data_IF_463498901794
#
_entry.id   IF_463498901794
#
_cell.length_a   1.000
_cell.length_b   1.000
_cell.length_c   1.000
_cell.angle_alpha   90.00
_cell.angle_beta   90.00
_cell.angle_gamma   90.00
#
_symmetry.space_group_name_H-M   'P 1'
#
loop_
_entity.id
_entity.type
_entity.pdbx_description
1 polymer ?
#
# COMPACT_ATOMS: atom_id res chain seq x y z
N UNK A 1 -15.46 -13.10 9.85
CA UNK A 1 -13.67 -12.05 9.77
C UNK A 1 -12.32 -12.63 9.36
N UNK A 2 -11.73 -13.46 10.58
CA UNK A 2 -11.27 -14.04 10.97
C UNK A 2 -10.81 -15.14 9.59
N UNK A 3 -12.00 -16.24 9.18
CA UNK A 3 -12.24 -16.82 8.32
C UNK A 3 -11.29 -16.26 7.10
N UNK A 4 -12.09 -15.01 6.35
CA UNK A 4 -11.15 -14.43 5.77
C UNK A 4 -9.89 -13.87 5.51
N UNK A 5 -9.13 -13.81 6.86
CA UNK A 5 -7.60 -13.79 7.25
C UNK A 5 -7.02 -15.15 7.25
N UNK A 6 -7.24 -15.64 8.05
CA UNK A 6 -7.11 -16.84 8.39
C UNK A 6 -8.00 -17.99 7.33
N UNK A 7 -7.87 -18.40 6.09
CA UNK A 7 -8.52 -18.66 4.90
C UNK A 7 -8.59 -20.25 5.57
N UNK A 8 -7.50 -21.18 6.10
CA UNK A 8 -7.44 -22.05 6.86
C UNK A 8 -7.15 -22.68 8.23
N UNK A 9 -7.28 -23.41 8.78
CA UNK A 9 -6.49 -23.42 10.24
C UNK A 9 -5.54 -23.63 10.05
N UNK A 10 -4.56 -22.99 11.27
CA UNK A 10 -3.41 -22.85 10.79
C UNK A 10 -2.65 -23.85 11.76
N UNK A 11 -3.68 -24.68 12.65
CA UNK A 11 -3.01 -25.81 13.32
C UNK A 11 -3.08 -27.05 11.64
N UNK A 12 -3.59 -27.53 11.20
CA UNK A 12 -3.99 -28.60 10.40
C UNK A 12 -4.29 -28.39 9.05
N UNK A 13 -4.80 -27.00 8.91
CA UNK A 13 -4.65 -26.82 7.08
C UNK A 13 -5.86 -26.63 6.67
N UNK A 14 -7.39 -27.70 7.26
CA UNK A 14 -8.12 -27.98 6.52
C UNK A 14 -9.06 -26.91 5.85
N UNK A 15 -9.76 -26.56 4.83
CA UNK A 15 -10.43 -25.74 3.94
C UNK A 15 -12.02 -26.57 4.36
N UNK A 16 -13.12 -25.37 4.22
CA UNK A 16 -13.36 -24.63 5.40
C UNK A 16 -13.18 -25.23 6.61
N UNK A 17 -13.02 -24.32 7.31
CA UNK A 17 -11.61 -24.71 8.58
C UNK A 17 -12.46 -24.52 10.29
N UNK A 18 -13.66 -23.41 10.10
CA UNK A 18 -14.14 -22.75 11.37
C UNK A 18 -15.62 -23.03 10.93
N UNK A 19 -15.97 -23.59 12.03
CA UNK A 19 -17.66 -23.85 12.54
C UNK A 19 -17.54 -23.61 13.87
N UNK A 20 -18.94 -23.07 14.34
CA UNK A 20 -19.65 -23.21 15.90
C UNK A 20 -18.32 -22.68 16.70
N UNK A 21 -17.45 -21.77 16.47
CA UNK A 21 -15.67 -21.52 16.96
C UNK A 21 -14.83 -22.51 17.37
N UNK A 22 -15.12 -23.41 16.35
CA UNK A 22 -14.18 -24.91 16.38
C UNK A 22 -13.49 -25.23 15.02
N UNK A 23 -12.23 -25.95 14.79
CA UNK A 23 -11.81 -26.47 13.78
C UNK A 23 -12.43 -27.44 13.15
N UNK A 24 -13.10 -27.59 12.03
CA UNK A 24 -13.76 -28.50 11.92
C UNK A 24 -12.94 -29.85 11.47
N UNK A 25 -11.53 -29.60 11.25
CA UNK A 25 -10.82 -30.55 10.94
C UNK A 25 -9.74 -31.14 12.43
N UNK A 26 -9.64 -30.33 12.83
CA UNK A 26 -8.67 -30.70 14.05
C UNK A 26 -9.67 -30.57 15.37
N UNK A 27 -10.99 -30.03 15.29
CA UNK A 27 -11.55 -29.95 16.74
C UNK A 27 -11.43 -28.60 17.33
N UNK A 28 -10.26 -27.84 17.25
CA UNK A 28 -9.21 -26.89 17.95
C UNK A 28 -10.37 -25.87 18.23
N UNK A 29 -10.21 -25.19 19.80
CA UNK A 29 -11.66 -24.38 19.81
C UNK A 29 -10.88 -22.71 19.48
N UNK A 30 -12.26 -22.07 18.89
CA UNK A 30 -11.16 -20.95 18.29
C UNK A 30 -12.22 -19.53 19.21
N UNK A 31 -10.98 -18.35 19.83
CA UNK A 31 -11.56 -17.28 20.37
C UNK A 31 -10.90 -16.34 19.51
N UNK A 32 -12.16 -15.39 19.57
CA UNK A 32 -11.57 -13.87 18.91
C UNK A 32 -11.32 -12.87 20.36
N UNK A 33 -10.69 -12.24 20.14
CA UNK A 33 -10.12 -11.55 21.45
C UNK A 33 -11.29 -10.01 20.77
N UNK A 34 -11.33 -9.48 22.26
CA UNK A 34 -12.16 -8.06 22.11
C UNK A 34 -11.56 -7.28 21.55
N UNK A 35 -10.26 -7.22 21.34
CA UNK A 35 -9.47 -6.29 20.48
C UNK A 35 -9.59 -6.60 18.83
N UNK A 36 -10.04 -7.97 18.74
CA UNK A 36 -10.09 -8.27 17.43
C UNK A 36 -8.76 -8.46 16.56
N UNK A 37 -7.84 -8.41 17.24
CA UNK A 37 -6.19 -8.24 16.90
C UNK A 37 -5.37 -9.44 17.61
N UNK A 38 -5.88 -9.87 18.02
CA UNK A 38 -5.45 -11.92 18.57
C UNK A 38 -6.51 -12.36 18.91
N UNK A 39 -6.25 -13.78 18.27
CA UNK A 39 -6.80 -15.44 18.20
C UNK A 39 -6.13 -16.41 19.35
N UNK A 40 -7.22 -17.01 20.27
CA UNK A 40 -6.92 -17.74 20.74
C UNK A 40 -7.68 -18.90 19.97
N UNK A 41 -6.40 -19.99 19.81
CA UNK A 41 -6.51 -21.32 19.05
C UNK A 41 -6.24 -22.26 19.76
N UNK A 42 -6.42 -23.47 20.08
CA UNK A 42 -6.19 -24.27 21.19
C UNK A 42 -5.69 -24.07 22.22
N UNK A 43 -6.23 -22.98 22.58
CA UNK A 43 -5.39 -22.70 24.38
C UNK A 43 -4.16 -21.30 24.47
N UNK A 44 -3.54 -21.36 22.90
CA UNK A 44 -2.91 -20.49 22.42
C UNK A 44 -3.71 -19.34 22.25
N UNK A 45 -2.96 -17.92 22.53
CA UNK A 45 -3.48 -16.97 22.04
C UNK A 45 -2.04 -16.14 21.58
N UNK A 46 -2.58 -15.96 20.12
CA UNK A 46 -1.70 -15.16 19.20
C UNK A 46 -1.95 -14.22 18.45
N UNK A 47 -1.21 -12.95 18.21
CA UNK A 47 -1.85 -11.56 17.15
C UNK A 47 -2.59 -12.70 15.54
N UNK A 48 -3.00 -11.81 15.27
CA UNK A 48 -3.59 -12.65 13.89
C UNK A 48 -2.82 -12.66 12.91
N UNK A 49 -1.76 -11.74 12.74
CA UNK A 49 -0.40 -12.28 12.56
C UNK A 49 0.38 -13.45 12.36
N UNK A 50 0.86 -13.56 13.67
CA UNK A 50 1.52 -14.84 14.32
C UNK A 50 0.47 -16.13 13.64
N UNK A 51 -0.71 -16.11 13.65
CA UNK A 51 -1.52 -16.70 13.57
C UNK A 51 -1.61 -17.42 11.67
N UNK A 52 -1.87 -16.14 10.64
CA UNK A 52 -1.45 -15.86 9.52
C UNK A 52 0.22 -16.60 9.40
N UNK A 53 1.13 -16.03 9.79
CA UNK A 53 2.84 -16.86 9.40
C UNK A 53 2.45 -18.28 9.54
N UNK A 54 1.54 -18.66 10.56
CA UNK A 54 1.35 -20.63 10.56
C UNK A 54 0.51 -20.79 9.21
N UNK A 55 0.10 -19.98 8.98
CA UNK A 55 -1.02 -20.57 7.73
C UNK A 55 -0.10 -20.32 6.57
N UNK A 56 1.12 -19.54 6.40
CA UNK A 56 2.10 -19.17 5.15
C UNK A 56 2.49 -20.46 5.34
N UNK A 57 3.13 -21.04 6.17
CA UNK A 57 4.25 -22.58 6.19
C UNK A 57 3.47 -23.54 5.37
N UNK A 58 2.05 -23.51 5.36
CA UNK A 58 1.41 -24.75 4.61
C UNK A 58 1.65 -25.10 3.40
N UNK A 59 1.40 -26.03 2.80
CA UNK A 59 1.54 -25.56 1.24
C UNK A 59 0.34 -25.43 0.23
N UNK A 60 0.33 -24.67 -0.34
CA UNK A 60 -1.15 -23.55 -0.97
C UNK A 60 -1.68 -23.87 -2.30
N UNK A 61 -0.78 -24.18 -2.92
CA UNK A 61 -0.78 -24.69 -4.13
C UNK A 61 -1.45 -26.44 -4.64
N UNK A 62 -2.62 -26.82 -3.97
CA UNK A 62 -2.85 -28.60 -4.96
C UNK A 62 -2.46 -28.70 -6.13
N UNK A 63 -1.96 -29.93 -6.23
CA UNK A 63 -1.40 -30.77 -7.65
C UNK A 63 -2.34 -29.81 -8.91
N UNK A 64 -3.50 -29.85 -8.81
CA UNK A 64 -4.47 -29.47 -9.18
C UNK A 64 -4.78 -28.23 -9.99
N UNK A 65 -3.77 -27.56 -9.24
CA UNK A 65 -4.14 -25.55 -9.05
C UNK A 65 -4.93 -25.36 -7.98
N UNK A 66 -5.92 -24.17 -8.37
CA UNK A 66 -6.82 -23.32 -7.31
C UNK A 66 -8.36 -23.44 -8.21
N UNK A 67 -9.59 -23.24 -7.98
CA UNK A 67 -10.73 -22.91 -8.56
C UNK A 67 -11.38 -22.15 -7.51
N UNK A 68 -11.92 -20.68 -8.33
CA UNK A 68 -12.60 -20.06 -7.22
C UNK A 68 -14.38 -20.19 -7.70
N UNK A 69 -15.36 -19.89 -6.93
CA UNK A 69 -16.35 -19.59 -7.03
C UNK A 69 -16.78 -18.47 -7.93
N UNK A 70 -17.98 -18.02 -8.61
CA UNK A 70 -17.99 -16.67 -9.52
C UNK A 70 -17.38 -15.97 -9.23
N UNK A 71 -16.57 -14.60 -9.59
CA UNK A 71 -16.22 -13.89 -9.16
C UNK A 71 -16.48 -12.50 -10.23
N UNK A 72 -17.01 -11.49 -9.49
CA UNK A 72 -16.93 -10.17 -10.81
C UNK A 72 -15.77 -9.65 -11.15
N UNK A 73 -15.71 -9.68 -12.83
CA UNK A 73 -14.37 -8.96 -13.36
C UNK A 73 -15.08 -7.95 -13.57
N UNK A 74 -13.87 -7.03 -13.98
CA UNK A 74 -13.79 -5.76 -14.43
C UNK A 74 -12.96 -5.59 -14.74
N UNK A 75 -12.80 -4.83 -15.75
CA UNK A 75 -11.89 -4.17 -16.54
C UNK A 75 -11.37 -2.40 -15.98
N UNK A 76 -10.20 -1.97 -16.17
CA UNK A 76 -9.80 -0.56 -15.72
C UNK A 76 -10.30 0.27 -16.93
N UNK A 77 -11.12 1.73 -16.67
CA UNK A 77 -11.61 2.26 -17.72
C UNK A 77 -11.13 4.15 -17.12
N UNK A 78 -10.34 4.77 -18.32
CA UNK A 78 -9.76 5.62 -18.01
C UNK A 78 -11.00 6.33 -18.12
N UNK A 79 -11.45 7.55 -16.54
CA UNK A 79 -12.49 8.80 -17.00
C UNK A 79 -12.00 9.93 -17.28
N UNK A 80 -10.82 10.30 -17.61
CA UNK A 80 -10.61 11.01 -18.06
C UNK A 80 -9.79 12.13 -16.94
N UNK A 81 -8.60 13.24 -17.79
CA UNK A 81 -7.93 14.39 -16.91
C UNK A 81 -8.62 15.32 -16.42
N UNK A 82 -8.20 15.25 -14.85
CA UNK A 82 -9.00 16.69 -14.19
C UNK A 82 -8.19 17.34 -13.75
N UNK A 83 -8.06 18.93 -13.59
CA UNK A 83 -6.93 19.61 -12.78
C UNK A 83 -7.54 19.71 -11.61
N UNK A 84 -6.50 19.73 -10.99
CA UNK A 84 -6.32 19.88 -9.35
C UNK A 84 -5.55 21.03 -8.78
N UNK A 85 -5.69 21.91 -7.64
CA UNK A 85 -5.09 22.85 -6.77
C UNK A 85 -3.71 22.68 -6.76
N UNK A 86 -2.99 23.51 -7.22
CA UNK A 86 -1.63 23.77 -7.10
C UNK A 86 -1.27 23.69 -8.19
N UNK A 87 -1.66 23.62 -9.83
CA UNK A 87 -1.33 23.34 -10.92
C UNK A 87 -0.78 22.01 -11.25
N UNK A 88 -1.44 21.09 -10.56
CA UNK A 88 -1.60 19.12 -10.40
C UNK A 88 -2.55 19.24 -11.37
N UNK A 89 -2.48 17.76 -11.87
CA UNK A 89 -3.62 17.41 -12.72
C UNK A 89 -3.15 15.52 -12.83
N UNK A 90 -4.70 14.88 -12.51
CA UNK A 90 -4.50 13.90 -12.42
C UNK A 90 -5.49 13.13 -13.77
N UNK A 91 -4.96 11.62 -13.97
CA UNK A 91 -6.12 10.99 -14.67
C UNK A 91 -6.65 9.79 -13.65
N UNK A 92 -8.04 9.89 -13.87
CA UNK A 92 -8.92 9.30 -12.87
C UNK A 92 -9.18 8.38 -13.49
N UNK A 93 -9.11 6.98 -12.95
CA UNK A 93 -9.64 5.40 -13.53
C UNK A 93 -10.53 5.01 -12.72
N UNK A 94 -11.74 4.68 -12.82
CA UNK A 94 -12.47 3.67 -13.00
C UNK A 94 -13.19 2.29 -13.23
N UNK A 95 -13.57 1.14 -12.90
CA UNK A 95 -13.96 -0.19 -13.04
C UNK A 95 -14.86 0.00 -13.91
N UNK A 96 -14.77 -0.75 -15.17
CA UNK A 96 -15.86 -0.86 -16.15
C UNK A 96 -16.46 -2.93 -15.76
N UNK A 97 -17.49 -2.62 -15.31
CA UNK A 97 -18.06 -4.19 -15.22
C UNK A 97 -17.59 -5.09 -16.54
N UNK A 98 -17.13 -6.04 -16.72
CA UNK A 98 -17.28 -7.10 -17.97
C UNK A 98 -17.89 -8.39 -18.01
N UNK A 99 -18.41 -8.46 -16.56
CA UNK A 99 -19.29 -9.90 -16.56
C UNK A 99 -18.70 -10.67 -15.42
N UNK A 100 -19.15 -11.81 -15.02
CA UNK A 100 -18.54 -12.65 -13.62
C UNK A 100 -17.86 -13.79 -14.90
N UNK A 101 -16.69 -14.53 -13.87
CA UNK A 101 -16.37 -15.80 -14.72
C UNK A 101 -15.50 -16.11 -13.09
N UNK A 102 -15.37 -17.92 -13.88
CA UNK A 102 -14.61 -18.50 -12.58
C UNK A 102 -13.01 -18.26 -13.05
N UNK A 103 -12.27 -18.51 -11.53
CA UNK A 103 -11.02 -18.28 -12.24
C UNK A 103 -10.30 -20.07 -11.67
N UNK A 104 -9.28 -19.98 -12.52
CA UNK A 104 -8.70 -21.45 -12.42
C UNK A 104 -7.22 -20.86 -12.76
N UNK A 105 -6.48 -21.29 -11.07
CA UNK A 105 -5.22 -20.75 -11.29
C UNK A 105 -4.30 -22.12 -11.64
N UNK A 106 -3.34 -22.25 -12.30
CA UNK A 106 -2.42 -23.87 -12.74
C UNK A 106 -1.21 -23.30 -13.07
N UNK A 107 -0.45 -23.73 -13.00
CA UNK A 107 1.35 -24.09 -12.73
C UNK A 107 2.10 -22.52 -13.95
N UNK A 108 1.37 -22.31 -14.71
CA UNK A 108 1.78 -20.99 -16.06
C UNK A 108 0.88 -20.75 -16.33
N UNK A 109 -0.02 -20.21 -15.67
CA UNK A 109 -1.59 -19.68 -16.00
C UNK A 109 -2.64 -19.56 -15.02
N UNK A 110 -3.37 -18.37 -15.46
CA UNK A 110 -4.93 -18.58 -14.98
C UNK A 110 -5.63 -17.93 -16.26
N UNK A 111 -6.64 -18.92 -15.85
CA UNK A 111 -7.81 -19.18 -16.78
C UNK A 111 -9.05 -18.72 -16.12
N UNK A 112 -9.67 -17.90 -16.85
CA UNK A 112 -10.60 -16.71 -16.83
C UNK A 112 -12.23 -17.56 -17.13
N UNK A 113 -12.38 -18.06 -16.77
CA UNK A 113 -14.10 -18.81 -17.49
C UNK A 113 -15.27 -18.14 -17.32
N UNK A 114 -15.52 -17.86 -18.31
CA UNK A 114 -16.99 -16.13 -18.72
C UNK A 114 -18.02 -17.68 -19.04
N UNK A 115 -19.34 -17.26 -18.03
CA UNK A 115 -20.53 -18.02 -18.57
C UNK A 115 -20.71 -17.99 -20.07
N UNK A 116 -20.95 -18.72 -20.57
CA UNK A 116 -21.11 -18.19 -22.23
C UNK A 116 -20.37 -17.79 -23.18
N UNK A 117 -18.71 -17.21 -22.61
CA UNK A 117 -17.86 -16.31 -23.52
C UNK A 117 -16.89 -17.09 -23.47
N UNK A 118 -16.52 -18.56 -23.25
CA UNK A 118 -15.50 -19.49 -23.56
C UNK A 118 -14.56 -18.71 -22.64
N UNK A 119 -13.06 -19.72 -22.39
CA UNK A 119 -12.12 -19.73 -21.50
C UNK A 119 -11.31 -18.77 -21.87
N UNK A 120 -10.65 -18.27 -20.84
CA UNK A 120 -9.42 -16.90 -21.75
C UNK A 120 -8.38 -17.27 -20.47
N UNK A 121 -7.14 -17.72 -21.41
CA UNK A 121 -6.03 -17.78 -20.65
C UNK A 121 -5.27 -16.51 -20.67
N UNK A 122 -4.28 -16.07 -18.69
CA UNK A 122 -3.45 -15.22 -19.12
C UNK A 122 -2.08 -16.13 -18.59
N UNK A 123 -1.18 -15.86 -19.38
CA UNK A 123 0.03 -16.70 -18.98
C UNK A 123 0.77 -16.16 -17.70
N UNK A 124 1.61 -16.51 -16.78
CA UNK A 124 2.29 -16.05 -15.38
C UNK A 124 3.45 -14.94 -16.06
N UNK A 125 4.08 -15.23 -17.22
CA UNK A 125 5.04 -14.75 -18.04
C UNK A 125 4.55 -13.68 -18.58
N UNK A 126 2.82 -13.11 -18.58
CA UNK A 126 2.26 -12.03 -19.46
C UNK A 126 2.24 -10.93 -18.15
N UNK A 127 2.16 -11.47 -16.84
CA UNK A 127 1.81 -10.85 -15.25
C UNK A 127 2.84 -9.68 -15.58
N UNK A 128 2.20 -8.44 -15.19
CA UNK A 128 3.61 -7.21 -14.88
C UNK A 128 3.03 -7.31 -13.85
N UNK A 129 2.17 -7.39 -13.10
CA UNK A 129 2.06 -6.87 -11.54
C UNK A 129 0.93 -7.83 -11.19
N UNK A 130 1.28 -7.85 -9.74
CA UNK A 130 0.08 -8.64 -8.83
C UNK A 130 -0.12 -7.88 -7.22
N UNK A 131 -1.52 -7.97 -7.13
CA UNK A 131 -1.88 -7.19 -5.74
C UNK A 131 -3.15 -7.28 -5.24
N UNK A 132 -3.52 -7.61 -3.80
CA UNK A 132 -4.54 -8.01 -2.95
C UNK A 132 -5.27 -6.67 -2.85
N UNK A 133 -6.91 -6.06 -2.76
CA UNK A 133 -7.83 -5.28 -1.97
C UNK A 133 -8.50 -5.75 -1.19
N UNK A 134 -8.35 -6.43 0.32
CA UNK A 134 -9.54 -6.72 0.45
C UNK A 134 -10.08 -8.10 0.10
N UNK A 135 -10.78 -8.02 -0.88
CA UNK A 135 -11.43 -9.23 -1.86
C UNK A 135 -11.65 -8.97 -3.14
N UNK A 136 -10.34 -7.96 -3.81
CA UNK A 136 -10.00 -7.94 -5.25
C UNK A 136 -9.01 -8.96 -5.54
N UNK A 137 -8.48 -9.36 -6.34
CA UNK A 137 -7.22 -9.97 -6.94
C UNK A 137 -7.03 -8.68 -8.34
N UNK A 138 -6.36 -8.12 -8.00
CA UNK A 138 -5.80 -6.89 -9.36
C UNK A 138 -4.66 -7.83 -10.07
N UNK A 139 -4.34 -7.97 -11.37
CA UNK A 139 -3.37 -8.30 -12.34
C UNK A 139 -3.26 -7.17 -13.32
N UNK A 140 -2.05 -6.56 -13.68
CA UNK A 140 -1.69 -6.19 -14.50
C UNK A 140 -0.96 -7.09 -15.85
N UNK A 141 -1.13 -7.39 -16.47
CA UNK A 141 -0.93 -7.88 -17.61
C UNK A 141 -0.51 -7.27 -18.64
N UNK A 142 0.73 -7.44 -20.06
CA UNK A 142 1.03 -7.23 -20.76
C UNK A 142 -0.39 -6.50 -22.08
N UNK A 143 -0.95 -7.94 -22.22
CA UNK A 143 -1.42 -7.74 -23.24
C UNK A 143 -2.71 -7.81 -23.13
N UNK A 144 -3.22 -7.38 -21.57
CA UNK A 144 -4.90 -7.01 -21.67
C UNK A 144 -4.87 -6.20 -20.36
N UNK A 145 -3.35 -5.50 -19.91
CA UNK A 145 -4.17 -4.24 -19.03
C UNK A 145 -4.20 -4.40 -17.54
N UNK A 146 -5.08 -3.97 -16.84
CA UNK A 146 -5.44 -4.02 -15.43
C UNK A 146 -6.78 -4.57 -15.38
N UNK A 147 -6.70 -5.83 -14.87
CA UNK A 147 -7.98 -6.69 -14.07
C UNK A 147 -8.36 -6.84 -13.11
N UNK A 148 -9.39 -6.32 -12.59
CA UNK A 148 -10.02 -6.54 -11.59
C UNK A 148 -10.94 -7.69 -11.03
N UNK A 149 -10.70 -9.07 -10.50
CA UNK A 149 -11.21 -9.43 -9.79
C UNK A 149 -12.05 -9.69 -8.15
N UNK A 150 -13.10 -9.56 -7.90
CA UNK A 150 -13.96 -9.11 -6.94
C UNK A 150 -14.64 -10.37 -6.44
N UNK A 151 -14.06 -11.04 -5.21
CA UNK A 151 -14.40 -11.92 -4.92
C UNK A 151 -15.96 -11.90 -3.90
N UNK A 152 -16.90 -12.30 -4.45
CA UNK A 152 -18.41 -11.89 -3.27
C UNK A 152 -18.44 -13.15 -2.16
N UNK A 153 -17.90 -14.45 -2.42
CA UNK A 153 -17.59 -15.24 -1.35
C UNK A 153 -16.45 -16.20 -1.71
N UNK A 154 -15.73 -15.49 -0.77
CA UNK A 154 -14.05 -16.33 -0.70
C UNK A 154 -13.34 -15.14 -0.23
N UNK A 155 -12.31 -16.09 0.46
CA UNK A 155 -10.82 -14.97 0.95
C UNK A 155 -9.46 -14.84 -0.23
N UNK A 156 -9.70 -13.02 -0.66
CA UNK A 156 -8.69 -12.80 -1.77
C UNK A 156 -7.60 -13.14 -1.29
N UNK A 157 -7.35 -13.33 0.38
CA UNK A 157 -5.99 -13.31 0.84
C UNK A 157 -5.36 -14.84 0.27
N UNK A 158 -6.37 -15.59 -0.15
CA UNK A 158 -5.83 -17.25 -0.15
C UNK A 158 -5.57 -17.02 -2.02
N UNK A 159 -6.04 -16.31 -2.86
CA UNK A 159 -5.64 -16.06 -4.06
C UNK A 159 -4.26 -15.50 -4.07
N UNK A 160 -4.06 -14.44 -3.25
CA UNK A 160 -2.83 -13.50 -3.01
C UNK A 160 -1.63 -14.94 -2.89
N UNK A 161 -2.17 -15.80 -1.92
CA UNK A 161 -0.26 -16.24 -1.32
C UNK A 161 -0.90 -17.61 -2.69
N UNK A 162 -1.60 -18.29 -2.93
CA UNK A 162 -1.62 -19.05 -4.36
C UNK A 162 -0.82 -18.38 -5.37
N UNK A 163 -0.89 -17.25 -6.17
CA UNK A 163 -0.95 -16.38 -6.96
C UNK A 163 0.77 -16.53 -6.92
N UNK A 164 1.01 -15.83 -5.64
CA UNK A 164 2.50 -15.71 -4.98
C UNK A 164 3.63 -16.40 -5.51
N UNK A 165 3.26 -17.82 -5.00
CA UNK A 165 3.48 -19.17 -4.65
C UNK A 165 3.49 -19.42 -6.27
N UNK A 166 2.64 -19.95 -7.36
CA UNK A 166 2.77 -20.39 -8.43
C UNK A 166 3.71 -19.01 -9.31
N UNK A 167 3.82 -17.98 -9.29
CA UNK A 167 4.53 -16.80 -9.88
C UNK A 167 5.70 -17.46 -9.05
N UNK A 168 6.28 -17.44 -8.07
CA UNK A 168 7.75 -18.32 -7.45
C UNK A 168 7.89 -19.31 -7.86
N UNK A 169 7.29 -20.69 -8.59
CA UNK A 169 7.67 -21.41 -8.58
C UNK A 169 7.74 -21.28 -10.24
N UNK A 170 6.88 -20.79 -11.07
CA UNK A 170 6.81 -20.52 -12.49
C UNK A 170 8.10 -19.84 -13.13
N UNK A 171 8.71 -19.01 -12.37
CA UNK A 171 9.80 -18.10 -12.57
C UNK A 171 10.91 -18.51 -12.03
N UNK A 172 10.99 -19.92 -11.23
CA UNK A 172 12.29 -20.59 -10.55
C UNK A 172 12.98 -20.91 -11.62
N UNK A 173 14.53 -20.71 -11.68
CA UNK A 173 15.07 -20.47 -10.44
C UNK A 173 15.29 -18.80 -9.90
N UNK A 174 14.25 -17.70 -10.78
CA UNK A 174 14.63 -16.64 -10.59
C UNK A 174 13.70 -16.06 -9.14
N UNK A 175 14.07 -15.54 -8.14
CA UNK A 175 13.70 -14.78 -7.40
C UNK A 175 12.90 -13.82 -7.10
N UNK A 176 11.93 -14.01 -7.10
CA UNK A 176 11.02 -12.41 -7.38
C UNK A 176 11.14 -11.77 -5.83
N UNK A 177 11.66 -10.28 -5.88
CA UNK A 177 11.72 -9.48 -4.78
C UNK A 177 10.80 -8.35 -4.76
N UNK A 178 9.87 -7.80 -5.53
CA UNK A 178 8.43 -7.11 -5.61
C UNK A 178 7.19 -8.05 -6.70
N UNK A 179 6.71 -8.00 -5.48
CA UNK A 179 5.25 -8.14 -6.61
C UNK A 179 4.23 -6.89 -7.49
N UNK A 180 4.43 -6.01 -6.99
CA UNK A 180 3.79 -4.73 -7.34
C UNK A 180 4.52 -3.30 -6.29
N UNK A 181 4.75 -2.29 -7.15
CA UNK A 181 3.68 -2.26 -9.12
C UNK A 181 3.83 -3.18 -9.59
N UNK A 182 5.23 -3.49 -9.88
CA UNK A 182 6.17 -4.58 -11.33
C UNK A 182 6.76 -5.74 -10.50
N UNK A 183 6.20 -6.93 -11.21
CA UNK A 183 7.25 -7.77 -10.76
C UNK A 183 8.71 -7.30 -10.96
N UNK A 184 9.56 -7.75 -10.25
CA UNK A 184 11.18 -7.67 -10.46
C UNK A 184 11.93 -8.73 -9.98
N UNK A 185 12.97 -9.28 -10.41
CA UNK A 185 14.03 -10.83 -10.23
C UNK A 185 15.08 -10.16 -9.43
N UNK A 186 15.51 -11.14 -9.14
CA UNK A 186 17.28 -10.71 -8.30
C UNK A 186 18.04 -11.32 -9.35
N UNK A 187 17.81 -11.88 -10.38
CA UNK A 187 18.34 -11.62 -11.51
C UNK A 187 18.58 -10.45 -12.23
N UNK A 188 17.58 -9.52 -12.20
CA UNK A 188 17.99 -8.22 -12.72
C UNK A 188 18.91 -7.27 -12.18
N UNK A 189 19.77 -7.84 -11.23
CA UNK A 189 20.70 -7.83 -10.50
C UNK A 189 22.24 -7.03 -11.49
N UNK A 190 22.22 -8.12 -12.99
CA UNK A 190 23.04 -8.27 -13.72
C UNK A 190 23.30 -7.35 -15.09
N UNK A 191 22.31 -6.81 -15.33
CA UNK A 191 21.56 -6.23 -16.53
C UNK A 191 21.33 -4.63 -16.77
N UNK A 192 22.25 -4.02 -15.17
CA UNK A 192 21.79 -2.52 -14.83
C UNK A 192 23.56 -1.93 -14.88
N UNK A 193 24.63 -3.01 -15.43
CA UNK A 193 25.63 -2.22 -16.03
C UNK A 193 25.78 -2.30 -16.96
N UNK A 194 25.98 -0.83 -18.01
CA UNK A 194 26.09 -1.30 -19.36
C UNK A 194 24.52 -0.83 -20.00
N UNK A 195 24.06 0.13 -20.13
CA UNK A 195 23.49 0.35 -21.45
C UNK A 195 23.61 2.35 -21.36
N UNK A 196 24.84 2.56 -21.71
CA UNK A 196 25.61 3.86 -22.21
C UNK A 196 24.76 4.47 -23.55
N UNK A 197 24.03 5.13 -23.42
CA UNK A 197 23.50 6.52 -24.21
C UNK A 197 23.40 7.59 -23.72
N UNK A 198 23.65 8.25 -24.15
CA UNK A 198 24.04 9.70 -23.23
C UNK A 198 22.92 10.76 -24.06
N UNK A 199 21.97 11.62 -22.47
CA UNK A 199 22.14 12.90 -23.40
C UNK A 199 22.22 13.88 -22.24
N UNK A 200 22.99 14.80 -22.43
CA UNK A 200 22.61 16.32 -21.84
C UNK A 200 23.08 16.65 -20.15
N UNK A 201 24.21 16.91 -19.48
CA UNK A 201 23.71 18.04 -18.32
C UNK A 201 22.98 18.93 -18.50
N UNK A 202 21.53 18.64 -17.95
CA UNK A 202 21.18 19.61 -17.24
C UNK A 202 21.16 20.16 -15.84
N UNK A 203 21.95 20.70 -15.12
CA UNK A 203 21.93 21.23 -14.04
C UNK A 203 20.44 21.65 -13.91
N UNK A 204 19.79 21.44 -12.51
CA UNK A 204 18.95 21.40 -12.37
C UNK A 204 19.10 23.11 -11.69
N UNK A 205 18.53 23.89 -12.46
CA UNK A 205 18.67 25.58 -12.38
C UNK A 205 17.53 26.10 -11.66
N UNK A 206 17.70 26.30 -10.68
CA UNK A 206 17.07 27.30 -9.13
C UNK A 206 15.98 27.83 -10.37
N UNK A 207 14.32 27.66 -10.54
CA UNK A 207 13.17 28.08 -11.31
C UNK A 207 12.36 29.47 -10.21
N UNK A 208 12.16 29.90 -10.10
CA UNK A 208 11.29 30.93 -9.40
C UNK A 208 10.41 30.07 -8.88
N UNK A 209 10.31 29.83 -7.40
CA UNK A 209 9.21 29.21 -6.49
C UNK A 209 7.96 30.60 -6.64
N UNK A 210 7.13 29.96 -7.26
CA UNK A 210 5.85 30.64 -7.00
C UNK A 210 5.15 29.72 -6.14
N UNK A 211 4.74 30.61 -4.83
CA UNK A 211 3.97 29.96 -3.39
C UNK A 211 2.57 30.17 -4.05
N UNK A 212 1.91 28.80 -4.48
CA UNK A 212 0.93 28.77 -4.13
C UNK A 212 0.11 28.70 -2.45
N UNK A 213 0.18 29.56 -1.94
CA UNK A 213 -0.62 29.45 -0.03
C UNK A 213 -1.83 28.42 -0.26
N UNK A 214 -1.92 27.52 0.57
CA UNK A 214 -3.17 26.91 0.62
C UNK A 214 -4.28 28.32 1.01
N UNK A 215 -5.23 27.88 0.80
CA UNK A 215 -6.32 29.22 0.69
C UNK A 215 -6.50 29.94 2.40
N UNK A 216 -6.96 31.29 2.59
CA UNK A 216 -6.88 31.68 3.68
C UNK A 216 -7.66 30.99 5.25
N UNK A 217 -8.47 30.16 5.18
CA UNK A 217 -8.77 29.90 5.82
C UNK A 217 -8.13 28.05 6.54
N UNK A 218 -7.24 27.77 5.48
CA UNK A 218 -6.88 26.50 5.69
C UNK A 218 -6.06 25.56 7.02
N UNK A 219 -5.47 27.12 7.58
CA UNK A 219 -4.77 27.56 8.72
C UNK A 219 -5.53 26.89 9.95
N UNK A 220 -6.69 27.57 9.89
CA UNK A 220 -7.47 27.65 10.93
C UNK A 220 -8.40 26.50 11.13
N UNK A 221 -8.74 26.00 9.95
CA UNK A 221 -9.55 24.57 9.86
C UNK A 221 -8.67 23.16 9.90
N UNK A 222 -7.73 23.47 9.52
CA UNK A 222 -6.64 22.75 10.23
C UNK A 222 -6.61 22.49 11.87
N UNK A 223 -6.20 23.94 12.20
CA UNK A 223 -6.03 24.11 13.82
C UNK A 223 -7.17 23.09 14.62
N UNK A 224 -8.17 23.85 14.18
CA UNK A 224 -9.70 23.37 14.59
C UNK A 224 -10.08 21.57 14.76
N UNK A 225 -9.33 21.02 13.35
CA UNK A 225 -9.49 19.41 13.26
C UNK A 225 -8.28 18.95 14.57
N UNK A 226 -7.19 19.45 14.74
CA UNK A 226 -6.25 19.40 15.61
C UNK A 226 -7.23 18.92 17.02
N UNK A 227 -7.31 20.03 17.24
CA UNK A 227 -8.05 20.24 18.94
C UNK A 227 -9.28 19.57 18.89
N UNK A 228 -10.43 19.00 17.60
CA UNK A 228 -11.04 18.25 17.68
C UNK A 228 -10.70 16.64 18.33
N UNK A 229 -9.20 16.91 17.66
CA UNK A 229 -9.04 15.16 17.44
C UNK A 229 -8.20 15.04 19.13
N UNK A 230 -7.62 16.07 19.85
CA UNK A 230 -7.13 16.20 20.89
C UNK A 230 -7.97 15.46 21.96
N UNK A 231 -9.08 16.19 21.88
CA UNK A 231 -10.22 16.15 22.92
C UNK A 231 -10.55 14.56 22.70
N UNK A 232 -10.71 14.08 21.27
CA UNK A 232 -11.94 13.39 21.04
C UNK A 232 -10.86 11.69 21.21
N UNK A 233 -9.78 11.61 21.17
CA UNK A 233 -9.20 10.58 21.47
C UNK A 233 -7.61 11.07 22.20
N UNK A 234 -6.77 9.94 22.81
CA UNK A 234 -5.58 10.52 23.80
C UNK A 234 -4.30 10.51 22.76
N UNK A 235 -4.02 11.85 22.14
CA UNK A 235 -2.92 11.94 21.31
C UNK A 235 -1.60 12.43 21.89
N UNK A 236 -0.68 11.78 21.65
CA UNK A 236 1.03 12.51 21.75
C UNK A 236 1.60 12.75 20.74
N UNK A 237 1.97 14.13 21.12
CA UNK A 237 2.74 13.89 19.36
C UNK A 237 4.23 14.44 19.53
N UNK A 238 4.92 14.20 19.29
CA UNK A 238 6.86 14.49 20.24
C UNK A 238 7.55 14.95 18.71
N UNK A 239 8.26 15.60 18.90
CA UNK A 239 9.46 15.69 17.65
C UNK A 239 9.03 16.79 16.42
N UNK A 240 8.08 17.36 16.84
CA UNK A 240 7.34 18.64 15.51
C UNK A 240 8.88 19.55 15.55
N UNK A 241 9.57 19.78 15.99
CA UNK A 241 10.99 20.64 15.65
C UNK A 241 11.79 20.15 14.66
N UNK A 242 11.75 18.69 14.45
CA UNK A 242 12.44 18.02 13.29
C UNK A 242 11.83 18.44 12.16
N UNK A 243 10.96 18.47 12.00
CA UNK A 243 9.96 19.03 10.59
C UNK A 243 10.44 20.71 10.32
N UNK A 244 11.21 20.59 9.05
CA UNK A 244 12.29 22.02 8.59
C UNK A 244 11.01 23.37 8.20
N UNK A 245 10.87 24.00 9.01
CA UNK A 245 10.03 25.24 9.09
C UNK A 245 9.35 25.69 7.45
N UNK A 246 10.68 26.01 6.75
CA UNK A 246 10.62 26.18 5.42
C UNK A 246 11.24 24.88 4.10
N UNK A 247 10.84 24.88 2.76
CA UNK A 247 11.79 24.59 2.05
C UNK A 247 10.50 22.40 1.55
N UNK A 248 11.36 22.18 0.90
CA UNK A 248 10.77 20.92 0.74
C UNK A 248 10.84 20.00 1.62
N UNK A 249 10.24 18.98 2.07
CA UNK A 249 10.22 17.90 2.88
C UNK A 249 9.47 16.55 2.72
N UNK A 250 9.52 15.82 3.04
CA UNK A 250 9.20 14.27 2.99
C UNK A 250 9.15 13.70 4.29
N UNK A 251 7.74 13.46 4.84
CA UNK A 251 7.28 12.76 5.87
C UNK A 251 7.16 11.30 5.35
N UNK A 252 8.47 10.35 5.69
CA UNK A 252 7.71 8.62 5.40
C UNK A 252 7.25 8.33 6.81
N UNK A 253 6.22 8.18 6.94
CA UNK A 253 5.58 6.91 7.90
C UNK A 253 5.33 5.71 8.11
N UNK A 254 4.87 5.06 8.82
CA UNK A 254 4.31 3.88 8.72
C UNK A 254 2.82 3.81 8.83
N UNK A 255 2.21 2.87 8.18
CA UNK A 255 0.33 2.51 7.96
C UNK A 255 -0.41 1.87 8.23
N UNK A 256 -0.75 1.88 9.70
CA UNK A 256 -1.30 0.98 10.55
C UNK A 256 -3.01 1.40 10.46
N UNK A 257 -3.43 2.42 9.75
CA UNK A 257 -4.51 2.65 9.76
C UNK A 257 -4.93 3.95 8.51
N UNK A 258 -6.47 4.21 8.28
CA UNK A 258 -7.01 4.78 7.30
C UNK A 258 -6.40 5.96 7.70
N UNK A 259 -6.61 6.16 9.47
CA UNK A 259 -6.63 7.70 10.16
C UNK A 259 -4.80 8.01 9.85
N UNK A 260 -4.55 7.01 9.54
CA UNK A 260 -3.00 7.71 9.64
C UNK A 260 -2.83 9.31 8.98
N UNK A 261 -2.96 8.97 7.35
CA UNK A 261 -3.37 10.36 6.47
C UNK A 261 -4.08 11.35 7.13
N UNK A 262 -5.47 11.31 7.89
CA UNK A 262 -5.88 12.30 8.96
C UNK A 262 -5.41 12.83 9.77
N UNK A 263 -4.72 12.12 10.62
CA UNK A 263 -3.97 12.61 11.45
C UNK A 263 -2.93 13.32 11.67
N UNK A 264 -1.62 13.09 10.25
CA UNK A 264 -1.04 13.60 9.87
C UNK A 264 -1.61 14.79 9.20
N UNK A 265 -2.08 14.80 8.48
CA UNK A 265 -3.11 16.01 7.93
C UNK A 265 -3.24 17.34 8.90
N UNK A 266 -3.91 16.74 9.89
CA UNK A 266 -4.66 17.35 10.90
C UNK A 266 -3.24 18.22 12.52
N UNK A 267 -2.40 17.14 12.61
CA UNK A 267 -1.22 17.57 13.44
C UNK A 267 -0.39 17.70 12.91
N UNK A 268 0.61 17.39 11.56
CA UNK A 268 2.06 17.77 11.87
C UNK A 268 2.00 19.26 11.37
N UNK A 269 3.26 19.53 11.42
CA UNK A 269 3.53 21.38 12.10
C UNK A 269 3.11 21.92 10.86
N UNK A 270 3.28 21.31 9.36
CA UNK A 270 2.88 22.08 8.07
C UNK A 270 2.07 21.08 7.30
N UNK A 271 1.37 21.99 6.86
CA UNK A 271 0.26 21.07 5.73
C UNK A 271 0.77 20.07 4.70
N UNK A 272 0.34 18.90 4.89
CA UNK A 272 0.92 17.96 4.31
C UNK A 272 -0.11 17.26 3.12
N UNK A 273 0.71 17.35 1.88
CA UNK A 273 0.10 16.41 0.23
C UNK A 273 0.25 15.28 0.61
N UNK A 274 -0.86 14.84 0.96
CA UNK A 274 -0.73 13.14 0.83
C UNK A 274 -1.31 12.09 -0.99
N UNK A 275 -0.46 10.93 -1.24
CA UNK A 275 -0.76 10.00 -2.43
C UNK A 275 -1.96 9.49 -1.84
N UNK A 276 -2.97 9.65 -2.59
CA UNK A 276 -3.98 8.88 -2.48
C UNK A 276 -4.81 8.15 -3.48
N UNK A 277 -5.84 6.54 -3.40
CA UNK A 277 -5.73 5.75 -4.27
C UNK A 277 -7.05 6.68 -4.92
N UNK A 278 -6.74 6.73 -6.42
CA UNK A 278 -7.82 7.53 -7.40
C UNK A 278 -9.67 7.27 -6.42
N UNK A 279 -9.39 5.60 -6.28
CA UNK A 279 -11.44 6.01 -6.06
C UNK A 279 -11.52 6.26 -4.92
N UNK A 280 -10.61 6.44 -3.63
CA UNK A 280 -11.11 7.62 -2.78
C UNK A 280 -11.46 9.42 -3.48
N UNK A 281 -11.31 9.21 -4.57
CA UNK A 281 -11.89 10.81 -4.44
C UNK A 281 -13.61 10.57 -5.60
N UNK A 282 -13.56 9.43 -5.97
CA UNK A 282 -15.34 8.87 -5.94
C UNK A 282 -16.15 9.55 -5.30
N UNK A 283 -15.95 9.71 -3.97
CA UNK A 283 -16.71 9.34 -3.10
C UNK A 283 -16.83 11.36 -2.74
N UNK A 284 -17.90 12.12 -2.73
CA UNK A 284 -17.96 13.61 -2.58
C UNK A 284 -17.47 14.09 -1.78
N UNK A 285 -17.94 13.31 -0.52
CA UNK A 285 -17.21 13.52 0.80
C UNK A 285 -16.23 13.46 1.22
N UNK A 286 -15.28 12.42 0.74
CA UNK A 286 -14.26 11.53 0.43
C UNK A 286 -13.44 13.08 0.07
N UNK A 287 -13.93 13.01 -1.38
CA UNK A 287 -13.53 14.29 -2.74
C UNK A 287 -12.79 15.52 -1.36
N UNK A 288 -14.02 15.97 -0.77
CA UNK A 288 -13.78 17.42 -0.01
C UNK A 288 -13.09 17.48 1.15
N UNK A 289 -12.65 15.98 1.40
CA UNK A 289 -11.77 16.47 3.13
C UNK A 289 -10.38 15.90 2.04
N UNK A 290 -9.85 14.88 0.74
CA UNK A 290 -9.04 14.84 0.55
C UNK A 290 -8.39 15.84 -0.48
N UNK A 291 -9.27 16.77 -1.09
CA UNK A 291 -8.85 18.01 -1.05
C UNK A 291 -8.21 19.22 -0.62
N UNK A 292 -8.99 19.24 1.07
CA UNK A 292 -8.31 19.57 2.15
C UNK A 292 -7.36 19.36 2.79
N UNK A 293 -6.92 18.01 2.50
CA UNK A 293 -5.96 17.45 3.16
C UNK A 293 -4.51 17.43 2.15
N UNK A 294 -4.92 18.53 0.87
CA UNK A 294 -3.89 18.79 -0.08
C UNK A 294 -3.74 17.27 -0.61
N UNK A 295 -4.32 16.12 -0.65
CA UNK A 295 -4.16 14.91 -1.07
C UNK A 295 -4.31 14.61 -2.97
N UNK A 296 -3.48 14.50 -3.66
CA UNK A 296 -3.64 13.78 -4.80
C UNK A 296 -4.01 12.46 -5.33
N UNK A 297 -4.55 11.89 -6.22
CA UNK A 297 -4.82 10.99 -6.73
C UNK A 297 -3.38 10.19 -7.41
N UNK A 298 -3.40 9.13 -7.04
CA UNK A 298 -2.81 7.69 -7.70
C UNK A 298 -3.04 6.80 -8.63
N UNK A 299 -2.87 6.33 -9.27
CA UNK A 299 -2.78 5.03 -10.00
C UNK A 299 -2.16 4.09 -9.34
N UNK A 300 -2.51 3.02 -8.52
CA UNK A 300 -1.82 2.10 -7.38
C UNK A 300 -1.87 0.89 -8.42
N UNK A 301 -1.38 -0.29 -8.11
CA UNK A 301 -0.81 -0.96 -8.90
C UNK A 301 0.32 -1.30 -10.29
N UNK A 302 0.15 -0.08 -10.82
CA UNK A 302 0.80 -0.04 -12.22
C UNK A 302 2.06 1.54 -11.81
N UNK A 303 2.81 1.29 -12.82
CA UNK A 303 3.84 2.16 -12.57
C UNK A 303 2.84 4.01 -13.07
N UNK A 304 2.78 4.35 -12.29
CA UNK A 304 2.22 6.02 -12.40
C UNK A 304 3.22 7.33 -11.88
N UNK A 305 3.84 7.46 -13.46
CA UNK A 305 4.82 8.37 -13.72
C UNK A 305 3.93 9.96 -13.61
N UNK A 306 2.94 10.03 -13.61
CA UNK A 306 1.76 11.28 -13.04
C UNK A 306 2.04 11.38 -12.02
N UNK A 307 1.61 10.31 -11.19
CA UNK A 307 1.71 10.76 -9.34
C UNK A 307 3.13 10.97 -8.87
N UNK A 308 4.15 10.57 -9.68
CA UNK A 308 5.52 11.07 -9.38
C UNK A 308 5.90 12.35 -10.07
N UNK A 309 5.64 12.40 -11.07
CA UNK A 309 5.81 13.82 -11.81
C UNK A 309 4.93 14.96 -10.39
N UNK A 310 4.10 14.74 -10.03
CA UNK A 310 3.15 15.78 -9.25
C UNK A 310 3.77 15.81 -7.72
N UNK A 311 4.16 14.43 -7.38
CA UNK A 311 5.38 14.35 -5.67
C UNK A 311 6.20 15.66 -6.27
N UNK A 312 7.02 15.00 -7.32
CA UNK A 312 8.01 16.24 -7.18
C UNK A 312 7.84 17.47 -7.75
N UNK A 313 6.93 18.23 -8.29
CA UNK A 313 5.89 19.62 -8.23
C UNK A 313 5.93 19.98 -7.05
N UNK A 314 5.28 19.14 -5.84
CA UNK A 314 5.00 19.65 -4.46
C UNK A 314 5.90 19.87 -3.93
N UNK A 315 7.06 18.84 -4.17
CA UNK A 315 8.63 19.00 -3.45
C UNK A 315 9.37 20.70 -3.84
N UNK A 316 9.28 20.81 -5.32
CA UNK A 316 9.91 21.93 -6.60
C UNK A 316 8.86 23.92 -5.23
N UNK A 317 7.71 23.17 -4.98
CA UNK A 317 7.07 24.45 -4.80
C UNK A 317 7.36 24.53 -2.93
N UNK A 318 8.28 24.05 -2.71
CA UNK A 318 8.79 24.10 -0.96
C UNK A 318 7.72 23.42 -0.18
N UNK A 319 6.63 22.55 -0.56
CA UNK A 319 5.56 21.95 0.17
C UNK A 319 5.90 20.84 0.94
N UNK A 320 5.35 20.20 1.97
CA UNK A 320 5.46 18.85 2.20
C UNK A 320 4.74 17.64 2.01
N UNK A 321 5.37 16.64 0.85
CA UNK A 321 5.18 15.61 1.06
C UNK A 321 4.65 14.37 2.13
N UNK A 322 3.46 14.05 2.16
CA UNK A 322 3.53 13.04 2.99
C UNK A 322 3.17 11.37 2.48
N UNK A 323 4.25 10.67 2.67
CA UNK A 323 4.35 9.27 1.91
C UNK A 323 4.21 8.32 2.74
N UNK A 324 3.53 7.16 2.63
CA UNK A 324 3.64 5.83 3.52
C UNK A 324 4.43 5.05 2.41
N UNK A 325 5.64 4.65 2.54
CA UNK A 325 6.61 3.72 2.10
C UNK A 325 6.02 2.57 2.03
N UNK A 326 5.41 1.98 2.94
CA UNK A 326 5.10 0.49 2.79
C UNK A 326 3.91 0.25 1.25
N UNK A 327 3.05 1.44 1.27
CA UNK A 327 2.37 1.46 0.17
C UNK A 327 0.99 0.65 0.41
N UNK A 328 0.81 0.21 1.28
CA UNK A 328 -0.62 -0.45 2.13
C UNK A 328 -1.06 -0.10 3.53
N UNK A 329 -1.70 -0.49 4.23
CA UNK A 329 -1.86 -0.44 5.02
C UNK A 329 -1.68 -1.91 5.92
N UNK A 330 -1.26 -2.01 6.98
CA UNK A 330 -0.79 -3.49 7.45
C UNK A 330 -1.95 -4.38 7.77
N UNK A 331 -1.65 -5.28 8.17
CA UNK A 331 -2.65 -6.01 8.64
C UNK A 331 -2.76 -6.57 10.01
N UNK A 332 -1.74 -6.38 10.76
CA UNK A 332 -1.34 -6.85 12.15
C UNK A 332 -0.61 -5.85 13.13
N UNK A 333 -0.87 -4.73 12.67
CA UNK A 333 0.01 -3.42 13.61
C UNK A 333 1.90 -3.47 13.65
N UNK A 334 2.17 -4.78 12.01
CA UNK A 334 3.35 -4.82 12.24
C UNK A 334 3.77 -3.98 10.83
N UNK A 335 4.83 -3.18 10.72
CA UNK A 335 5.23 -2.15 9.62
C UNK A 335 5.46 -3.19 8.72
N UNK A 336 5.04 -2.99 7.20
CA UNK A 336 5.66 -3.68 6.09
C UNK A 336 6.74 -3.09 5.66
N UNK A 337 7.29 -3.90 4.90
CA UNK A 337 8.49 -3.82 4.38
C UNK A 337 8.42 -1.93 3.15
N UNK A 338 9.55 -1.75 3.48
CA UNK A 338 9.32 0.07 2.76
C UNK A 338 9.44 -1.13 1.03
N UNK A 339 8.59 -0.28 0.53
CA UNK A 339 8.52 -0.49 -1.37
C UNK A 339 9.86 0.19 -1.95
N UNK A 340 10.65 -0.59 -3.06
CA UNK A 340 11.44 0.54 -3.51
C UNK A 340 11.28 1.22 -4.53
N UNK A 341 9.94 1.60 -4.76
CA UNK A 341 9.59 2.61 -5.68
C UNK A 341 9.19 3.78 -4.54
N UNK A 342 8.85 3.58 -3.63
CA UNK A 342 9.21 4.71 -2.94
C UNK A 342 10.14 5.28 -1.78
N UNK A 343 11.06 4.32 -2.11
CA UNK A 343 12.74 4.99 -1.63
C UNK A 343 13.18 5.50 -2.97
N UNK A 344 13.11 5.37 -4.49
CA UNK A 344 13.65 5.76 -5.45
C UNK A 344 13.02 7.24 -5.89
N UNK A 345 11.40 7.54 -5.31
CA UNK A 345 11.14 8.66 -5.61
C UNK A 345 11.88 9.57 -4.61
N UNK A 346 11.94 9.28 -3.30
CA UNK A 346 13.40 10.00 -2.33
C UNK A 346 14.05 10.29 -2.58
N UNK A 347 14.73 9.49 -3.16
CA UNK A 347 16.24 9.51 -3.96
C UNK A 347 16.38 10.80 -5.02
N UNK A 348 15.50 10.20 -5.50
CA UNK A 348 15.14 11.43 -7.27
C UNK A 348 14.83 12.46 -6.73
N UNK A 349 14.18 12.85 -5.43
CA UNK A 349 13.19 14.28 -5.07
C UNK A 349 14.57 14.93 -4.42
N UNK A 350 15.60 14.46 -3.85
CA UNK A 350 16.52 15.24 -2.80
C UNK A 350 16.23 15.92 -1.73
N UNK A 351 14.89 15.58 -1.49
CA UNK A 351 14.16 16.57 -0.61
C UNK A 351 14.81 15.54 1.31
N UNK A 352 15.00 16.97 1.95
CA UNK A 352 15.16 16.07 3.48
C UNK A 352 13.77 15.02 3.83
N UNK A 353 14.23 14.04 4.16
CA UNK A 353 13.22 12.69 4.20
C UNK A 353 12.63 13.03 5.99
N UNK A 354 12.03 13.00 6.67
CA UNK A 354 11.84 13.20 8.21
C UNK A 354 11.05 11.59 8.55
N UNK A 355 11.47 10.71 9.10
CA UNK A 355 10.93 9.52 9.22
C UNK A 355 9.59 9.72 10.43
N UNK A 356 8.78 9.05 10.77
CA UNK A 356 7.65 9.52 11.48
C UNK A 356 7.09 8.12 11.88
N UNK A 357 7.34 7.63 13.13
CA UNK A 357 6.84 6.87 14.05
C UNK A 357 5.10 6.77 14.23
N UNK A 358 4.36 6.41 13.78
CA UNK A 358 2.67 6.09 14.57
C UNK A 358 2.83 4.83 15.32
N UNK A 359 2.08 5.41 16.56
CA UNK A 359 2.06 3.82 17.36
C UNK A 359 0.41 3.96 17.57
N UNK A 360 -0.26 2.94 17.87
CA UNK A 360 -1.80 3.08 18.55
C UNK A 360 -2.42 3.25 17.85
N UNK A 361 -2.18 3.67 16.46
CA UNK A 361 -3.66 3.99 15.06
C UNK A 361 -4.29 2.64 15.27
N UNK A 362 -3.47 1.72 14.41
CA UNK A 362 -3.82 -0.02 14.17
C UNK A 362 -5.32 -0.13 15.45
N UNK A 363 -4.72 0.02 16.54
CA UNK A 363 -6.19 -0.27 17.40
C UNK A 363 -7.62 1.16 17.59
N UNK A 364 -6.89 2.20 16.73
CA UNK A 364 -7.78 3.01 16.35
C UNK A 364 -8.76 2.86 15.35
N UNK A 365 -8.40 2.58 14.69
CA UNK A 365 -9.02 1.94 13.69
C UNK A 365 -8.09 1.12 12.14
N UNK A 366 -8.67 -0.86 12.56
CA UNK A 366 -7.92 -1.36 11.96
C UNK A 366 -8.32 -1.74 10.11
N UNK A 367 -7.95 -2.27 9.50
CA UNK A 367 -7.69 -2.43 7.75
C UNK A 367 -9.32 -2.60 7.69
N UNK A 368 -9.98 -3.65 8.45
CA UNK A 368 -11.21 -4.05 8.46
C UNK A 368 -12.29 -3.38 9.20
N UNK A 369 -12.23 -2.63 9.67
CA UNK A 369 -12.92 -2.24 10.54
C UNK A 369 -13.70 -1.10 10.17
N UNK A 370 -14.77 -0.14 10.80
CA UNK A 370 -15.00 1.07 9.89
C UNK A 370 -15.56 1.40 11.27
N UNK A 371 -15.12 1.32 12.46
CA UNK A 371 -15.49 1.60 13.52
C UNK A 371 -14.17 1.84 13.92
N UNK A 372 -13.74 3.54 14.55
CA UNK A 372 -13.38 3.63 15.46
C UNK A 372 -13.86 3.75 17.06
N UNK A 373 -12.08 3.51 17.05
CA UNK A 373 -11.96 3.15 19.09
C UNK A 373 -11.10 4.27 19.56
N UNK A 374 -11.67 4.46 20.63
CA UNK A 374 -10.78 5.40 21.53
C UNK A 374 -9.73 4.56 22.81
N UNK A 375 -8.16 4.78 21.92
CA UNK A 375 -7.06 4.65 22.12
C UNK A 375 -5.90 5.15 21.92
N UNK A 376 -5.25 5.30 23.06
CA UNK A 376 -3.55 6.27 22.74
C UNK A 376 -3.05 6.02 21.15
N UNK A 377 -2.51 7.47 20.63
CA UNK A 377 -1.76 7.03 19.65
C UNK A 377 -0.98 8.03 20.01
N UNK A 378 0.51 7.75 19.77
CA UNK A 378 1.92 8.65 19.27
C UNK A 378 1.87 8.65 18.64
N UNK A 379 2.28 10.25 17.54
CA UNK A 379 3.14 10.66 16.41
C UNK A 379 4.51 11.03 16.76
N UNK A 380 5.50 10.66 16.43
CA UNK A 380 6.81 11.03 16.66
C UNK A 380 7.79 11.34 15.28
N UNK A 381 7.90 11.97 15.40
CA UNK A 381 8.58 13.08 14.18
C UNK A 381 10.26 12.95 14.62
N UNK A 382 10.81 12.25 13.67
CA UNK A 382 12.53 11.43 14.09
C UNK A 382 13.07 12.84 13.13
N UNK A 383 14.93 13.18 13.33
CA UNK A 383 15.67 14.09 12.77
C UNK A 383 15.22 13.50 11.26
N UNK A 384 15.45 15.03 10.73
CA UNK A 384 15.27 14.65 9.20
C UNK A 384 16.80 14.24 8.39
N UNK A 385 16.71 13.05 7.61
CA UNK A 385 17.55 12.41 6.68
C UNK A 385 17.54 12.91 5.34
N UNK A 386 19.26 13.14 5.04
CA UNK A 386 19.15 13.91 4.09
C UNK A 386 19.51 12.37 2.89
N UNK A 387 18.97 12.20 1.86
CA UNK A 387 19.59 11.06 1.07
C UNK A 387 20.41 11.71 0.06
N UNK A 388 21.26 10.62 -0.61
CA UNK A 388 22.09 11.06 -1.73
C UNK A 388 21.18 11.19 -2.71
N UNK A 389 21.02 12.50 -3.79
CA UNK A 389 20.71 12.84 -5.15
C UNK A 389 20.85 12.10 -6.67
N UNK A 390 19.73 11.36 -6.50
CA UNK A 390 20.18 10.55 -8.14
C UNK A 390 19.03 10.30 -8.84
N UNK A 391 19.26 10.91 -9.95
CA UNK A 391 18.69 10.96 -11.26
C UNK A 391 17.68 9.68 -11.51
N UNK A 392 16.40 9.33 -11.78
CA UNK A 392 15.55 8.45 -11.67
C UNK A 392 16.19 7.73 -13.16
N UNK A 393 16.20 6.19 -12.57
CA UNK A 393 17.04 5.42 -13.68
C UNK A 393 18.45 5.19 -13.29
N UNK A 394 19.25 6.18 -12.58
CA UNK A 394 20.66 6.13 -12.38
C UNK A 394 20.80 5.47 -11.08
N UNK A 395 20.01 4.77 -10.37
CA UNK A 395 20.19 4.50 -8.93
C UNK A 395 20.31 3.29 -8.73
N UNK A 396 21.48 2.80 -8.40
CA UNK A 396 21.77 1.17 -7.77
C UNK A 396 20.79 0.56 -7.47
N UNK A 397 20.81 -0.50 -6.97
CA UNK A 397 19.90 -1.19 -6.31
C UNK A 397 20.70 -1.07 -4.81
N UNK A 398 22.14 -1.71 -4.86
CA UNK A 398 22.52 -1.48 -3.36
C UNK A 398 22.27 -0.29 -2.54
N UNK A 399 22.61 0.67 -3.33
CA UNK A 399 22.21 2.19 -3.12
C UNK A 399 20.58 2.20 -2.61
N UNK A 400 19.38 1.51 -3.05
CA UNK A 400 18.38 1.82 -2.63
C UNK A 400 17.72 0.93 -1.85
N UNK A 401 18.73 -0.64 -1.88
CA UNK A 401 18.36 -1.39 -0.55
C UNK A 401 19.44 -0.70 0.64
N UNK A 402 20.45 -0.11 0.79
CA UNK A 402 20.75 0.36 1.98
C UNK A 402 19.96 1.31 2.93
N UNK A 403 19.39 2.55 1.46
CA UNK A 403 18.02 3.62 2.27
C UNK A 403 17.32 3.14 2.98
N UNK A 404 16.32 1.68 1.78
CA UNK A 404 15.58 1.23 2.50
C UNK A 404 15.47 0.66 3.72
N UNK A 405 16.87 0.12 4.20
CA UNK A 405 16.67 -0.49 5.35
C UNK A 405 16.91 0.55 6.65
N UNK A 406 17.61 1.37 6.12
CA UNK A 406 18.22 2.82 7.18
C UNK A 406 16.69 3.62 7.21
N UNK A 407 15.37 3.77 6.31
CA UNK A 407 15.07 4.82 6.80
C UNK A 407 13.95 4.03 7.95
N UNK A 408 13.66 2.16 7.20
CA UNK A 408 12.65 1.62 7.77
C UNK A 408 12.94 1.58 9.44
N UNK A 409 13.95 1.33 9.82
CA UNK A 409 14.68 1.29 11.05
C UNK A 409 14.58 2.31 11.92
N UNK A 410 14.70 3.62 11.04
CA UNK A 410 14.91 5.14 11.50
C UNK A 410 13.18 5.18 11.91
N UNK A 411 11.96 4.82 11.02
CA UNK A 411 10.46 4.69 11.46
C UNK A 411 10.19 3.87 12.84
N UNK A 412 10.90 2.46 12.38
CA UNK A 412 10.59 1.37 13.37
C UNK A 412 10.97 1.66 14.61
N UNK A 413 11.82 2.60 15.37
CA UNK A 413 12.28 3.32 16.11
C UNK A 413 11.12 4.26 16.50
N UNK A 414 11.29 5.11 16.11
CA UNK A 414 10.25 6.45 16.54
C UNK A 414 8.40 5.29 16.77
N UNK A 415 8.00 4.38 15.99
CA UNK A 415 6.82 4.03 16.30
C UNK A 415 6.92 3.00 17.18
N UNK A 416 8.35 2.20 17.72
CA UNK A 416 8.05 1.44 19.03
C UNK A 416 7.59 0.37 18.83
N UNK A 417 7.25 -0.43 20.03
CA UNK A 417 7.24 -1.72 19.55
C UNK A 417 5.87 -2.33 19.20
#
# INVERSE_FOLDING_TARGET
MIQRLLYRCPLCGTEPWLEGGRCQGCGASVRVGRDRSTVTIAGRTDTVAGWYAAVRRLDRLPEGGLTSALVQVSGESREGRRPLAGGLAAVFYGRRPMGQARLRLRADRLEVDGPGKGTVAIGLDDLRAVTIESHTVILDSRSRGVCFFDFPRGAGKRWEDALDQALARFHAPREIQEFCPRLRFTADRRLAGNEQGGNGRRSAGSLPCRREAPGSGFGAVRFLAGQMLRAALPLQVEGRAHVPAKGPVILAANHSSFLDAILLAALAPRPVAFMTKNSQFAHPALFRILRWAGAFPVRRYTTDAVAVRNALRILRQGRVLGLFPEGERCWDDRMQPFKRTTVRLMLAAGAPVVPVGISGAYGLMPRWSTRIRRVPVAIRFGAPLRLPVVAPGGQSERLIQAWRLRLQDAVAALKGP
#
